data_IF_437801908491
#
_entry.id   IF_437801908491
#
_cell.length_a   1.000
_cell.length_b   1.000
_cell.length_c   1.000
_cell.angle_alpha   90.00
_cell.angle_beta   90.00
_cell.angle_gamma   90.00
#
_symmetry.space_group_name_H-M   'P 1'
#
loop_
_entity.id
_entity.type
_entity.pdbx_description
1 polymer ?
#
# COMPACT_ATOMS: atom_id res chain seq x y z
N UNK A 1 1.43 4.28 23.55
CA UNK A 1 0.40 3.24 23.38
C UNK A 1 -0.76 3.74 22.31
N UNK A 2 -0.39 2.93 21.21
CA UNK A 2 -1.03 3.44 19.71
C UNK A 2 -2.40 2.88 19.76
N UNK A 3 -3.49 3.45 20.16
CA UNK A 3 -4.96 3.09 19.93
C UNK A 3 -5.16 2.79 18.02
N UNK A 4 -4.48 1.75 18.03
CA UNK A 4 -4.55 1.02 16.53
C UNK A 4 -6.31 1.55 16.44
N UNK A 5 -6.58 2.01 14.80
CA UNK A 5 -7.37 2.38 13.95
C UNK A 5 -8.47 0.94 14.16
N UNK A 6 -9.55 1.00 14.62
CA UNK A 6 -10.71 -0.50 14.98
C UNK A 6 -11.59 -0.04 14.05
N UNK A 7 -10.83 -0.57 12.84
CA UNK A 7 -12.66 -0.25 11.85
C UNK A 7 -13.64 -0.86 12.19
N UNK A 8 -14.58 -0.05 12.22
CA UNK A 8 -15.86 -0.06 12.84
C UNK A 8 -16.91 -1.33 12.29
N UNK A 9 -15.66 -2.05 11.26
CA UNK A 9 -16.41 -3.74 11.13
C UNK A 9 -16.21 -4.76 11.70
N UNK A 10 -14.48 -5.13 12.35
CA UNK A 10 -14.41 -5.78 13.29
C UNK A 10 -15.34 -5.95 14.57
N UNK A 11 -15.48 -7.21 15.14
CA UNK A 11 -15.75 -7.17 16.29
C UNK A 11 -14.53 -7.21 17.32
N UNK A 12 -14.30 -7.12 18.89
CA UNK A 12 -13.66 -7.02 19.80
C UNK A 12 -12.91 -8.54 19.67
N UNK A 13 -13.38 -9.09 18.76
CA UNK A 13 -12.42 -10.54 18.91
C UNK A 13 -11.71 -10.95 17.89
N UNK A 14 -11.53 -9.75 16.95
CA UNK A 14 -10.38 -9.47 15.87
C UNK A 14 -9.20 -8.91 16.56
N UNK A 15 -8.26 -10.10 17.15
CA UNK A 15 -7.29 -9.91 17.96
C UNK A 15 -5.83 -9.79 17.03
N UNK A 16 -4.84 -9.82 17.49
CA UNK A 16 -3.40 -10.43 16.61
C UNK A 16 -2.99 -11.53 16.47
N UNK A 17 -3.56 -12.29 17.67
CA UNK A 17 -4.07 -13.86 17.12
C UNK A 17 -4.68 -14.98 16.21
N UNK A 18 -5.91 -13.95 15.90
CA UNK A 18 -6.25 -14.15 14.58
C UNK A 18 -5.80 -13.96 13.40
N UNK A 19 -4.99 -12.61 13.46
CA UNK A 19 -4.40 -12.32 12.36
C UNK A 19 -3.40 -13.04 11.80
N UNK A 20 -2.55 -13.51 13.09
CA UNK A 20 -1.53 -14.53 12.51
C UNK A 20 -2.10 -15.87 11.88
N UNK A 21 -3.19 -16.17 11.84
CA UNK A 21 -3.69 -17.33 11.37
C UNK A 21 -4.06 -17.02 10.16
N UNK A 22 -4.21 -15.70 9.27
CA UNK A 22 -4.43 -14.96 8.09
C UNK A 22 -3.12 -15.37 7.48
N UNK A 23 -3.69 -15.91 5.69
CA UNK A 23 -2.39 -15.69 4.97
C UNK A 23 -1.88 -14.14 4.78
N UNK A 24 -3.03 -13.35 4.83
CA UNK A 24 -2.31 -12.05 4.48
C UNK A 24 -3.35 -10.94 5.53
N UNK A 25 -2.02 -10.95 6.45
CA UNK A 25 -2.38 -10.37 7.92
C UNK A 25 -2.62 -9.20 8.22
N UNK A 26 -1.87 -8.45 7.30
CA UNK A 26 -2.25 -6.82 7.87
C UNK A 26 -3.40 -6.54 6.56
N UNK A 27 -3.76 -7.48 5.81
CA UNK A 27 -4.29 -7.16 4.75
C UNK A 27 -6.22 -6.15 5.03
N UNK A 28 -5.92 -7.16 5.99
CA UNK A 28 -8.24 -7.21 6.04
C UNK A 28 -8.15 -5.76 7.21
N UNK A 29 -7.12 -5.67 7.69
CA UNK A 29 -7.49 -3.76 8.36
C UNK A 29 -6.67 -3.07 7.58
N UNK A 30 -5.88 -2.94 6.72
CA UNK A 30 -5.51 -2.13 5.86
C UNK A 30 -6.64 -1.82 4.81
N UNK A 31 -6.75 -3.11 3.82
CA UNK A 31 -7.82 -2.48 2.55
C UNK A 31 -9.11 -2.24 3.17
N UNK A 32 -9.93 -1.63 2.32
CA UNK A 32 -11.29 -1.29 2.59
C UNK A 32 -12.36 -2.76 2.26
N UNK A 33 -13.27 -3.17 2.73
CA UNK A 33 -14.15 -4.40 2.72
C UNK A 33 -14.32 -4.30 1.17
N UNK A 34 -15.18 -2.98 0.56
CA UNK A 34 -15.47 -3.19 -0.90
C UNK A 34 -14.62 -4.13 -2.01
N UNK A 35 -13.24 -3.37 -1.79
CA UNK A 35 -12.49 -4.14 -2.32
C UNK A 35 -11.32 -5.65 -2.15
N UNK A 36 -11.97 -6.08 -0.74
CA UNK A 36 -11.12 -7.18 -0.69
C UNK A 36 -10.89 -8.42 -1.50
N UNK A 37 -11.89 -8.68 -2.34
CA UNK A 37 -12.10 -9.62 -3.28
C UNK A 37 -11.11 -9.50 -4.04
N UNK A 38 -11.03 -8.42 -5.18
CA UNK A 38 -9.74 -8.26 -5.53
C UNK A 38 -8.45 -7.87 -5.69
N UNK A 39 -8.52 -7.17 -4.56
CA UNK A 39 -7.16 -6.82 -4.12
C UNK A 39 -6.11 -7.06 -2.79
N UNK A 40 -7.35 -8.75 -2.50
CA UNK A 40 -7.16 -10.07 -1.82
C UNK A 40 -5.80 -10.88 -2.89
N UNK A 41 -6.61 -11.08 -4.12
CA UNK A 41 -5.75 -11.91 -5.37
C UNK A 41 -4.96 -11.50 -6.31
N UNK A 42 -4.78 -9.22 -5.97
CA UNK A 42 -4.11 -9.18 -6.19
C UNK A 42 -2.16 -8.75 -5.46
N UNK A 43 -2.88 -8.94 -3.87
CA UNK A 43 -1.68 -9.43 -3.05
C UNK A 43 -1.34 -10.43 -2.97
N UNK A 44 -2.12 -11.36 -3.23
CA UNK A 44 -1.28 -12.55 -3.21
C UNK A 44 -0.55 -12.84 -3.97
N UNK A 45 -1.09 -12.61 -5.29
CA UNK A 45 -0.25 -12.49 -6.46
C UNK A 45 1.16 -12.27 -6.54
N UNK A 46 1.25 -10.85 -5.74
CA UNK A 46 2.49 -10.26 -5.96
C UNK A 46 3.48 -11.08 -4.75
N UNK A 47 2.63 -11.52 -3.97
CA UNK A 47 3.53 -12.50 -2.59
C UNK A 47 4.07 -13.71 -2.66
N UNK A 48 3.08 -14.11 -3.70
CA UNK A 48 3.44 -15.62 -4.35
C UNK A 48 3.46 -15.62 -5.64
N UNK A 49 4.20 -15.15 -6.72
CA UNK A 49 4.02 -15.08 -8.46
C UNK A 49 3.44 -16.49 -8.78
N UNK A 50 3.90 -17.70 -8.02
CA UNK A 50 3.70 -18.94 -8.73
C UNK A 50 2.76 -19.51 -8.37
N UNK A 51 1.52 -18.75 -7.54
CA UNK A 51 0.41 -19.57 -7.43
C UNK A 51 -0.68 -19.99 -8.07
N UNK A 52 -0.75 -21.30 -7.89
CA UNK A 52 -1.47 -21.96 -8.60
C UNK A 52 -3.33 -21.28 -8.52
N UNK A 53 -3.78 -21.25 -9.46
CA UNK A 53 -5.24 -21.00 -9.12
C UNK A 53 -6.15 -21.61 -8.31
N UNK A 54 -5.60 -22.97 -8.06
CA UNK A 54 -6.63 -23.41 -7.04
C UNK A 54 -6.16 -23.35 -5.61
N UNK A 55 -4.73 -23.53 -5.25
CA UNK A 55 -4.17 -23.02 -4.15
C UNK A 55 -5.00 -20.88 -3.82
N UNK A 56 -4.66 -20.66 -4.91
CA UNK A 56 -5.23 -19.12 -4.52
C UNK A 56 -7.09 -19.05 -4.02
N UNK A 57 -7.47 -20.19 -4.68
CA UNK A 57 -8.77 -20.20 -4.63
C UNK A 57 -8.91 -20.87 -3.13
N UNK A 58 -8.31 -21.78 -2.64
CA UNK A 58 -8.52 -22.26 -1.27
C UNK A 58 -7.96 -21.21 -0.23
N UNK A 59 -7.17 -20.00 -0.09
CA UNK A 59 -6.64 -19.72 0.54
C UNK A 59 -7.55 -18.48 1.09
N UNK A 60 -8.27 -18.06 -0.76
CA UNK A 60 -9.27 -16.89 -0.79
C UNK A 60 -10.43 -17.42 0.49
N UNK A 61 -10.47 -18.58 0.31
CA UNK A 61 -11.71 -19.36 0.94
C UNK A 61 -11.60 -19.22 2.10
N UNK A 62 -10.70 -19.82 3.02
CA UNK A 62 -10.21 -20.60 4.08
C UNK A 62 -9.61 -18.80 4.57
N UNK A 63 -9.10 -18.05 4.76
CA UNK A 63 -9.24 -16.44 5.19
C UNK A 63 -10.68 -15.51 5.27
N UNK A 64 -10.92 -15.85 4.66
CA UNK A 64 -12.33 -15.32 4.42
C UNK A 64 -13.44 -15.93 5.39
N UNK A 65 -13.32 -17.26 5.82
CA UNK A 65 -14.20 -17.85 6.89
C UNK A 65 -13.87 -17.79 8.08
N UNK A 66 -12.76 -17.61 8.45
CA UNK A 66 -11.63 -16.82 9.69
C UNK A 66 -12.23 -15.39 9.96
N UNK A 67 -12.09 -14.42 8.53
CA UNK A 67 -12.59 -13.25 8.87
C UNK A 67 -13.99 -13.11 8.97
N UNK A 68 -14.54 -13.73 8.45
CA UNK A 68 -16.47 -13.85 8.79
C UNK A 68 -16.88 -13.95 10.29
N UNK A 69 -15.98 -14.82 11.03
CA UNK A 69 -16.43 -14.99 12.21
C UNK A 69 -16.26 -13.68 13.63
N UNK A 70 -15.70 -12.81 12.72
CA UNK A 70 -14.83 -11.79 13.64
C UNK A 70 -15.76 -10.21 12.86
N UNK A 71 -16.42 -10.39 12.14
CA UNK A 71 -17.27 -9.37 11.56
C UNK A 71 -18.04 -9.20 11.91
N UNK A 72 -18.47 -7.30 12.25
CA UNK A 72 -20.06 -7.40 12.61
C UNK A 72 -20.98 -7.59 11.75
N UNK A 73 -21.89 -8.06 12.06
CA UNK A 73 -22.86 -8.27 11.57
C UNK A 73 -23.84 -7.33 10.70
N UNK A 74 -24.21 -6.94 9.47
CA UNK A 74 -24.98 -5.84 8.86
C UNK A 74 -24.23 -4.82 7.99
N UNK A 75 -22.70 -5.34 8.32
CA UNK A 75 -21.87 -4.38 7.15
C UNK A 75 -21.16 -4.52 6.35
N UNK A 76 -20.83 -3.63 5.26
CA UNK A 76 -20.27 -4.20 3.80
C UNK A 76 -19.20 -5.24 4.12
N UNK A 77 -17.99 -5.45 5.53
CA UNK A 77 -17.45 -6.61 5.33
C UNK A 77 -17.99 -8.18 5.79
N UNK A 78 -19.28 -7.91 5.87
CA UNK A 78 -20.05 -9.34 6.35
C UNK A 78 -20.40 -9.64 5.24
N UNK A 79 -21.23 -8.73 3.95
CA UNK A 79 -21.24 -8.84 2.91
C UNK A 79 -20.13 -9.39 1.88
N UNK A 80 -19.28 -9.01 1.89
CA UNK A 80 -17.96 -9.13 1.20
C UNK A 80 -17.38 -10.82 1.57
N UNK A 81 -16.92 -10.91 2.90
CA UNK A 81 -16.54 -12.25 3.28
C UNK A 81 -17.44 -13.02 2.81
N UNK A 82 -19.36 -12.82 3.19
CA UNK A 82 -19.92 -14.18 2.53
C UNK A 82 -19.68 -14.34 1.17
N UNK A 83 -19.44 -13.33 0.15
CA UNK A 83 -19.45 -13.26 -1.27
C UNK A 83 -17.45 -13.99 -1.62
N UNK A 84 -16.87 -14.18 -0.78
CA UNK A 84 -15.53 -14.68 -1.01
C UNK A 84 -15.64 -15.78 -0.70
N UNK A 85 -16.49 -16.24 0.44
CA UNK A 85 -16.59 -17.95 0.98
C UNK A 85 -17.71 -18.42 -0.04
N UNK A 86 -18.22 -17.54 -0.52
CA UNK A 86 -19.08 -18.67 -1.91
C UNK A 86 -18.32 -18.43 -3.28
N UNK A 87 -17.39 -17.98 -3.12
CA UNK A 87 -17.12 -17.45 -4.56
C UNK A 87 -16.42 -18.45 -5.65
N UNK A 88 -16.01 -19.93 -4.98
CA UNK A 88 -15.89 -20.96 -6.08
C UNK A 88 -17.24 -21.68 -6.02
N UNK A 89 -18.35 -21.42 -5.73
CA UNK A 89 -19.38 -21.93 -5.56
C UNK A 89 -20.56 -21.48 -6.71
N UNK A 90 -20.18 -20.11 -7.34
CA UNK A 90 -21.19 -19.09 -8.10
C UNK A 90 -20.82 -19.58 -9.65
N UNK A 91 -21.18 -19.74 -10.35
CA UNK A 91 -20.81 -19.36 -11.96
C UNK A 91 -20.06 -18.30 -12.08
N UNK A 92 -20.68 -16.59 -11.32
CA UNK A 92 -19.97 -15.72 -11.85
C UNK A 92 -18.76 -15.78 -10.95
N UNK A 93 -18.32 -16.63 -10.11
CA UNK A 93 -17.33 -16.25 -9.34
C UNK A 93 -16.17 -17.06 -9.53
N UNK A 94 -16.64 -18.29 -9.93
CA UNK A 94 -15.38 -18.89 -10.86
C UNK A 94 -14.85 -18.30 -12.73
N UNK A 95 -16.15 -17.51 -13.23
CA UNK A 95 -15.41 -17.10 -14.11
C UNK A 95 -14.94 -15.75 -14.04
N UNK A 96 -15.14 -15.09 -12.65
CA UNK A 96 -13.91 -13.88 -12.34
C UNK A 96 -12.77 -14.28 -11.87
N UNK A 97 -12.33 -15.64 -11.10
CA UNK A 97 -11.40 -16.46 -10.68
C UNK A 97 -10.74 -16.74 -12.25
N UNK A 98 -11.55 -17.40 -12.85
CA UNK A 98 -10.83 -17.87 -14.52
C UNK A 98 -10.23 -16.26 -15.05
N UNK A 99 -11.43 -15.69 -14.94
CA UNK A 99 -10.84 -14.47 -16.00
C UNK A 99 -9.45 -14.05 -15.31
N UNK A 100 -9.67 -13.85 -14.11
CA UNK A 100 -8.18 -13.39 -13.45
C UNK A 100 -7.06 -13.81 -13.56
N UNK A 101 -6.72 -15.24 -13.73
CA UNK A 101 -5.97 -15.44 -13.70
C UNK A 101 -5.31 -16.15 -15.20
N UNK A 102 -6.43 -16.42 -15.97
CA UNK A 102 -6.23 -16.23 -17.58
C UNK A 102 -6.35 -15.11 -18.38
N UNK A 103 -6.86 -14.13 -18.29
CA UNK A 103 -6.90 -13.07 -18.64
C UNK A 103 -5.36 -12.37 -19.24
N UNK A 104 -4.62 -12.81 -17.99
CA UNK A 104 -3.32 -11.98 -17.61
C UNK A 104 -3.62 -11.04 -16.40
N UNK A 105 -4.12 -10.70 -15.88
CA UNK A 105 -4.21 -9.89 -14.67
C UNK A 105 -2.87 -9.98 -13.45
N UNK A 106 -3.41 -11.48 -13.33
CA UNK A 106 -2.18 -12.81 -12.43
C UNK A 106 -0.63 -12.71 -13.32
N UNK A 107 -1.00 -12.64 -14.14
CA UNK A 107 0.42 -12.65 -15.14
C UNK A 107 1.24 -11.39 -15.11
N UNK A 108 0.69 -10.06 -15.52
CA UNK A 108 0.96 -8.66 -15.38
C UNK A 108 1.79 -8.23 -13.57
N UNK A 109 0.77 -9.07 -12.85
CA UNK A 109 1.08 -8.41 -11.58
C UNK A 109 2.29 -9.13 -11.25
N UNK A 110 2.11 -10.37 -11.76
CA UNK A 110 3.54 -12.04 -10.82
C UNK A 110 5.04 -10.67 -11.66
N UNK A 111 4.87 -10.61 -13.19
CA UNK A 111 6.30 -10.01 -13.61
C UNK A 111 6.20 -8.39 -13.26
N UNK A 112 5.22 -7.52 -13.02
CA UNK A 112 5.61 -6.56 -12.29
C UNK A 112 6.18 -6.34 -10.77
N UNK A 113 5.47 -7.96 -9.94
CA UNK A 113 6.02 -7.75 -8.48
C UNK A 113 7.62 -8.48 -8.26
N UNK A 114 7.90 -9.30 -9.28
CA UNK A 114 9.41 -9.80 -10.16
C UNK A 114 10.54 -8.45 -10.44
N UNK A 115 10.10 -8.00 -11.23
CA UNK A 115 10.82 -6.08 -11.87
C UNK A 115 10.79 -5.50 -10.89
N UNK A 116 9.68 -5.21 -9.82
CA UNK A 116 9.80 -4.69 -8.47
C UNK A 116 11.24 -4.85 -7.43
N UNK A 117 11.23 -6.60 -7.61
CA UNK A 117 12.03 -7.37 -6.11
C UNK A 117 13.65 -7.25 -6.97
N UNK A 118 13.56 -6.80 -7.98
CA UNK A 118 14.91 -6.73 -8.95
C UNK A 118 15.54 -5.59 -8.83
N UNK A 119 14.91 -4.85 -9.47
CA UNK A 119 14.85 -3.06 -9.31
C UNK A 119 15.35 -3.13 -7.36
N UNK A 120 14.68 -3.46 -7.11
CA UNK A 120 14.90 -3.24 -4.90
C UNK A 120 16.08 -3.88 -4.72
N UNK A 121 16.63 -4.97 -5.31
CA UNK A 121 18.05 -5.99 -5.12
C UNK A 121 19.00 -4.45 -5.60
N UNK A 122 18.72 -4.24 -7.08
CA UNK A 122 19.80 -3.57 -8.00
C UNK A 122 20.16 -2.01 -7.20
N UNK A 123 19.18 -1.62 -6.81
CA UNK A 123 19.27 -0.04 -5.91
C UNK A 123 19.93 -0.31 -4.21
N UNK A 124 19.71 -1.47 -4.09
CA UNK A 124 20.31 -1.63 -2.59
C UNK A 124 21.69 -2.41 -2.97
N UNK A 125 21.88 -2.99 -3.96
CA UNK A 125 23.71 -3.46 -4.22
C UNK A 125 24.18 -2.00 -4.87
N UNK A 126 23.72 -1.44 -5.43
CA UNK A 126 24.32 0.15 -5.52
C UNK A 126 24.73 1.05 -4.81
N UNK A 127 23.56 1.41 -3.19
CA UNK A 127 23.76 1.61 -2.35
C UNK A 127 24.96 1.30 -1.60
N UNK A 128 24.75 0.15 -1.75
CA UNK A 128 25.85 -0.94 -0.75
C UNK A 128 27.63 -0.68 -1.31
N UNK A 129 27.63 -0.61 -3.16
CA UNK A 129 28.83 -0.55 -3.86
C UNK A 129 29.16 1.18 -3.44
N UNK A 130 28.22 1.84 -3.34
CA UNK A 130 28.33 3.34 -2.94
C UNK A 130 29.40 3.58 -1.69
N UNK A 131 28.54 2.86 -0.59
CA UNK A 131 28.94 2.67 0.44
C UNK A 131 30.71 2.41 0.72
N UNK A 132 30.62 1.27 0.21
CA UNK A 132 31.86 0.24 -0.14
C UNK A 132 33.27 1.28 -0.51
N UNK A 133 32.76 1.83 -1.65
CA UNK A 133 33.65 2.79 -2.47
C UNK A 133 33.94 4.24 -1.65
N UNK A 134 32.95 5.01 -0.94
CA UNK A 134 33.12 5.48 -0.01
C UNK A 134 34.04 5.30 1.81
N UNK A 135 34.02 4.13 1.51
CA UNK A 135 34.74 3.51 2.93
C UNK A 135 36.52 3.38 2.15
N UNK A 136 36.37 3.03 0.62
CA UNK A 136 37.96 2.68 0.11
C UNK A 136 38.73 3.55 0.11
N UNK A 137 37.95 4.97 -0.53
CA UNK A 137 38.05 6.12 -0.45
C UNK A 137 38.18 6.80 0.74
N UNK A 138 37.79 6.91 1.83
CA UNK A 138 38.15 7.26 3.26
C UNK A 138 40.01 6.15 3.89
N UNK A 139 39.89 4.86 3.22
CA UNK A 139 40.88 4.33 3.51
C UNK A 139 42.16 4.36 2.86
N UNK A 140 41.87 4.61 1.62
CA UNK A 140 43.26 5.40 0.90
C UNK A 140 43.79 6.99 1.09
N UNK A 141 42.31 7.75 1.30
CA UNK A 141 43.19 8.93 1.80
C UNK A 141 43.83 8.64 3.60
N UNK A 142 43.26 7.93 4.19
CA UNK A 142 44.13 7.81 5.56
C UNK A 142 45.63 7.29 4.75
N UNK A 143 45.89 5.97 3.90
CA UNK A 143 47.04 5.71 3.42
C UNK A 143 47.80 6.48 2.99
N UNK A 144 47.53 7.90 1.96
CA UNK A 144 48.04 8.38 1.91
C UNK A 144 48.55 9.67 2.44
N UNK A 145 48.33 9.77 3.31
CA UNK A 145 48.68 10.56 4.42
C UNK A 145 49.72 10.51 5.11
N UNK A 146 50.81 9.72 4.50
CA UNK A 146 52.09 9.27 5.40
C UNK A 146 53.34 9.94 4.26
N UNK A 147 53.81 11.04 4.39
CA UNK A 147 55.13 11.42 3.74
C UNK A 147 55.20 13.10 3.47
N UNK A 148 54.63 14.27 4.32
CA UNK A 148 55.47 15.19 4.27
C UNK A 148 55.58 15.60 5.82
N UNK A 149 56.97 15.63 6.15
CA UNK A 149 57.51 16.06 7.53
C UNK A 149 57.05 16.95 8.01
N UNK A 150 57.44 17.37 9.35
CA UNK A 150 58.30 18.96 10.30
C UNK A 150 57.13 19.75 10.31
N UNK A 151 56.77 20.03 11.73
CA UNK A 151 57.24 21.16 12.83
C UNK A 151 56.40 21.80 12.68
N UNK A 152 55.41 22.23 14.53
CA UNK A 152 55.13 23.20 15.42
C UNK A 152 53.86 23.71 15.25
N UNK A 153 53.45 23.81 16.60
CA UNK A 153 52.11 24.61 16.86
C UNK A 153 51.23 24.78 16.94
N UNK A 154 50.27 24.33 17.49
CA UNK A 154 49.08 25.12 18.03
C UNK A 154 47.68 25.51 17.10
N UNK A 155 46.75 25.83 17.72
CA UNK A 155 45.94 26.53 18.45
C UNK A 155 44.29 26.02 17.73
N UNK A 156 43.68 25.91 19.27
CA UNK A 156 42.35 26.21 19.91
C UNK A 156 41.28 25.64 18.81
N UNK A 157 40.26 24.89 19.18
CA UNK A 157 39.04 24.85 19.63
C UNK A 157 37.62 26.18 19.38
N UNK A 158 36.76 25.65 18.87
CA UNK A 158 35.70 26.39 19.25
C UNK A 158 34.72 25.45 18.68
N UNK A 159 33.68 24.62 19.79
CA UNK A 159 32.48 24.47 19.38
C UNK A 159 31.36 25.43 18.60
N UNK A 160 30.46 25.88 17.89
CA UNK A 160 29.16 26.64 17.90
C UNK A 160 28.16 25.64 17.22
N UNK A 161 27.51 25.60 18.50
CA UNK A 161 25.96 25.32 17.77
C UNK A 161 25.36 26.17 17.24
N UNK A 162 25.08 26.07 16.26
CA UNK A 162 23.24 27.08 15.63
C UNK A 162 22.36 26.39 15.42
N UNK A 163 21.20 25.50 16.57
CA UNK A 163 20.30 26.21 15.69
C UNK A 163 19.71 27.51 15.16
N UNK A 164 18.71 27.34 13.70
CA UNK A 164 18.09 28.24 13.43
C UNK A 164 16.54 27.84 12.88
N UNK A 165 15.52 28.03 13.47
CA UNK A 165 14.70 27.97 12.71
C UNK A 165 14.13 29.10 11.60
N UNK A 166 13.64 28.46 10.50
CA UNK A 166 13.44 28.89 9.69
C UNK A 166 11.55 28.81 9.55
N UNK A 167 10.70 29.13 10.16
CA UNK A 167 9.61 29.57 9.41
C UNK A 167 9.81 30.12 8.48
N UNK A 168 9.43 29.11 6.76
CA UNK A 168 8.59 30.21 5.58
C UNK A 168 7.88 29.91 5.58
N UNK A 169 6.74 30.93 5.76
CA UNK A 169 4.72 31.28 6.02
C UNK A 169 4.84 31.89 4.21
N UNK A 170 4.97 30.68 3.48
CA UNK A 170 4.38 30.70 1.91
C UNK A 170 2.83 30.29 2.13
N UNK A 171 2.24 31.19 2.67
CA UNK A 171 1.01 31.34 2.31
C UNK A 171 0.57 31.39 0.86
N UNK A 172 0.46 30.08 0.32
CA UNK A 172 -0.47 30.57 -0.86
C UNK A 172 -2.10 30.25 -0.91
N UNK A 173 -2.72 31.06 -1.16
CA UNK A 173 -4.24 30.82 -1.46
C UNK A 173 -4.65 29.37 -2.20
N UNK A 174 -4.26 28.68 -1.42
CA UNK A 174 -5.23 27.57 -1.36
C UNK A 174 -6.25 27.74 -1.58
N UNK A 175 -7.43 28.17 -2.14
CA UNK A 175 -8.66 28.47 -2.26
C UNK A 175 -9.40 27.02 -1.89
N UNK A 176 -9.99 26.51 -0.75
CA UNK A 176 -10.18 25.42 -0.31
C UNK A 176 -10.29 24.52 -1.48
N UNK A 177 -10.58 23.64 -1.50
CA UNK A 177 -10.94 22.58 -2.57
C UNK A 177 -11.99 22.25 -2.82
N UNK A 178 -12.59 22.04 -1.11
CA UNK A 178 -13.94 22.10 -0.86
C UNK A 178 -15.12 23.41 -1.29
N UNK A 179 -14.72 24.70 -1.07
CA UNK A 179 -15.40 25.76 -1.68
C UNK A 179 -15.44 25.80 -3.03
N UNK A 180 -14.15 25.48 -3.50
CA UNK A 180 -14.43 25.39 -5.62
C UNK A 180 -16.05 24.20 -5.42
N UNK A 181 -15.93 23.19 -5.10
CA UNK A 181 -16.88 22.14 -5.60
C UNK A 181 -18.10 22.52 -4.63
N UNK A 182 -18.64 23.74 -3.99
CA UNK A 182 -19.27 24.12 -3.24
C UNK A 182 -20.03 25.20 -4.95
N UNK A 183 -19.04 25.74 -5.36
CA UNK A 183 -19.48 26.89 -6.11
C UNK A 183 -19.66 26.59 -7.68
N UNK A 184 -19.01 25.26 -8.14
CA UNK A 184 -19.41 24.14 -9.00
C UNK A 184 -20.85 23.61 -8.93
N UNK A 185 -21.07 23.20 -7.78
CA UNK A 185 -22.73 22.80 -7.82
C UNK A 185 -23.71 23.62 -7.31
N UNK A 186 -23.11 24.70 -6.56
CA UNK A 186 -24.05 26.00 -6.92
C UNK A 186 -24.61 26.48 -8.30
N UNK A 187 -24.08 26.02 -9.20
CA UNK A 187 -23.86 26.80 -10.85
C UNK A 187 -24.91 26.25 -10.84
N UNK A 188 -25.88 26.83 -11.85
CA UNK A 188 -27.21 25.95 -12.44
C UNK A 188 -27.35 25.58 -13.83
N UNK A 189 -26.01 25.91 -14.82
CA UNK A 189 -25.12 25.04 -15.69
C UNK A 189 -24.66 23.72 -15.17
N UNK A 190 -24.04 23.81 -14.15
CA UNK A 190 -23.29 22.33 -14.23
C UNK A 190 -24.17 21.49 -13.27
N UNK A 191 -25.13 21.88 -12.76
CA UNK A 191 -26.22 20.74 -11.77
C UNK A 191 -27.23 20.49 -13.22
N UNK A 192 -27.59 20.90 -14.27
CA UNK A 192 -28.32 20.13 -15.33
C UNK A 192 -27.73 19.23 -16.21
N UNK A 193 -26.32 19.35 -16.42
CA UNK A 193 -25.35 18.08 -16.45
C UNK A 193 -25.94 16.74 -15.90
N UNK A 194 -25.75 16.95 -14.25
CA UNK A 194 -26.19 15.77 -13.70
C UNK A 194 -27.36 15.21 -13.50
N UNK A 195 -28.38 15.80 -14.06
CA UNK A 195 -29.39 15.14 -13.84
C UNK A 195 -29.60 14.32 -15.47
N UNK A 196 -28.69 14.41 -16.05
CA UNK A 196 -28.32 13.39 -17.64
C UNK A 196 -27.86 12.14 -16.80
N UNK A 197 -26.71 12.35 -16.04
CA UNK A 197 -26.32 11.22 -15.54
C UNK A 197 -26.65 10.34 -14.61
N UNK A 198 -28.23 10.65 -14.67
CA UNK A 198 -28.86 9.89 -13.57
C UNK A 198 -28.90 8.15 -14.45
N UNK A 199 -29.09 7.21 -13.94
CA UNK A 199 -28.96 5.92 -14.09
C UNK A 199 -30.09 5.63 -14.82
N UNK A 200 -31.15 6.06 -14.39
CA UNK A 200 -32.92 5.97 -14.72
C UNK A 200 -33.10 6.42 -16.66
N UNK A 201 -31.90 7.47 -16.48
CA UNK A 201 -32.29 8.33 -18.26
C UNK A 201 -31.55 7.00 -19.38
N UNK A 202 -30.55 6.46 -18.22
CA UNK A 202 -29.64 5.60 -19.32
C UNK A 202 -30.32 3.62 -18.66
N UNK A 203 -30.97 3.72 -18.54
CA UNK A 203 -31.52 2.53 -18.48
C UNK A 203 -31.04 1.49 -18.08
N UNK A 204 -29.84 2.15 -16.70
CA UNK A 204 -29.27 0.90 -16.44
C UNK A 204 -29.77 0.09 -14.78
N UNK A 205 -30.91 1.03 -14.52
CA UNK A 205 -32.08 0.49 -13.33
C UNK A 205 -32.89 0.02 -14.17
#
# INVERSE_FOLDING_TARGET
MTQSNKKFYFQSSFDENIQLKLHLKEFWITEDPCYWTLHYLQKLVSQDPGISRRDASIRLVNDSKIVQQHVVAGTVAETTTNSMNQYNRTIRGKNAFKNFFEKGSAAVIAESSVNFSVQKHRLRSSMAEQIANEEEEKITRKRCGVGEGSSSDAVQKQIKENEEESEDDSDTNEVDVWEQWKKFLDNPQNTNHLMQLSPEKHKII
#
